data_IF_745079609852
#
_entry.id   IF_745079609852
#
_cell.length_a   1.000
_cell.length_b   1.000
_cell.length_c   1.000
_cell.angle_alpha   90.00
_cell.angle_beta   90.00
_cell.angle_gamma   90.00
#
_symmetry.space_group_name_H-M   'P 1'
#
loop_
_entity.id
_entity.type
_entity.pdbx_description
1 polymer ?
#
# COMPACT_ATOMS: atom_id res chain seq x y z
N UNK A 1 14.37 -68.28 -1.04
CA UNK A 1 14.26 -66.66 -1.15
C UNK A 1 14.49 -66.30 -2.93
N UNK A 2 13.63 -66.05 -3.55
CA UNK A 2 13.15 -66.02 -4.79
C UNK A 2 13.82 -65.09 -5.84
N UNK A 3 14.36 -64.91 -6.70
CA UNK A 3 14.86 -63.38 -7.37
C UNK A 3 13.63 -62.27 -7.15
N UNK A 4 12.30 -62.60 -7.04
CA UNK A 4 11.04 -61.66 -7.26
C UNK A 4 11.06 -61.00 -5.92
N UNK A 5 11.12 -62.06 -4.32
CA UNK A 5 11.23 -61.18 -3.29
C UNK A 5 12.44 -59.88 -3.17
N UNK A 6 13.45 -59.37 -3.88
CA UNK A 6 14.37 -59.05 -3.93
C UNK A 6 13.94 -57.87 -4.34
N UNK A 7 13.46 -58.05 -5.92
CA UNK A 7 12.54 -56.97 -6.90
C UNK A 7 11.41 -56.39 -6.00
N UNK A 8 10.69 -57.09 -5.26
CA UNK A 8 9.25 -56.54 -4.25
C UNK A 8 10.43 -55.75 -3.23
N UNK A 9 11.28 -56.35 -2.60
CA UNK A 9 11.97 -55.46 -1.97
C UNK A 9 12.37 -53.85 -2.41
N UNK A 10 12.72 -53.80 -3.69
CA UNK A 10 13.64 -52.64 -3.49
C UNK A 10 12.62 -51.70 -4.18
N UNK A 11 11.57 -52.88 -4.70
CA UNK A 11 10.44 -51.67 -5.11
C UNK A 11 9.94 -51.02 -4.29
N UNK A 12 9.67 -51.75 -2.71
CA UNK A 12 9.06 -50.77 -1.77
C UNK A 12 10.16 -49.88 -0.99
N UNK A 13 11.79 -50.12 -1.17
CA UNK A 13 12.36 -49.02 -0.46
C UNK A 13 12.27 -47.77 -1.41
N UNK A 14 12.13 -47.58 -2.99
CA UNK A 14 11.96 -46.93 -3.65
C UNK A 14 10.79 -46.19 -3.11
N UNK A 15 9.84 -46.63 -3.42
CA UNK A 15 8.12 -45.82 -2.69
C UNK A 15 8.38 -45.12 -1.49
N UNK A 16 9.18 -45.73 -0.62
CA UNK A 16 9.29 -45.15 1.06
C UNK A 16 9.93 -43.77 0.89
N UNK A 17 11.18 -44.18 -0.01
CA UNK A 17 12.24 -42.85 0.01
C UNK A 17 11.30 -41.96 -0.90
N UNK A 18 10.64 -41.91 -1.95
CA UNK A 18 9.94 -40.69 -2.55
C UNK A 18 8.54 -40.56 -1.49
N UNK A 19 7.97 -41.38 -0.97
CA UNK A 19 7.28 -40.72 0.26
C UNK A 19 8.08 -39.73 1.18
N UNK A 20 9.11 -39.84 1.99
CA UNK A 20 9.88 -38.96 2.77
C UNK A 20 10.36 -37.75 2.32
N UNK A 21 10.78 -37.73 0.60
CA UNK A 21 10.96 -37.08 -0.46
C UNK A 21 9.69 -35.93 0.17
N UNK A 22 8.50 -36.56 -0.53
CA UNK A 22 7.36 -35.50 -0.77
C UNK A 22 7.03 -35.11 1.24
N UNK A 23 7.14 -35.59 1.80
CA UNK A 23 6.81 -35.14 2.78
C UNK A 23 7.79 -34.12 3.83
N UNK A 24 9.23 -34.25 3.18
CA UNK A 24 10.23 -33.33 3.89
C UNK A 24 9.87 -31.91 2.50
N UNK A 25 9.99 -32.27 1.41
CA UNK A 25 9.23 -31.10 0.55
C UNK A 25 7.95 -30.43 1.35
N UNK A 26 6.83 -30.87 1.49
CA UNK A 26 5.63 -30.59 1.90
C UNK A 26 5.69 -29.71 3.64
N UNK A 27 6.78 -30.45 4.19
CA UNK A 27 7.29 -29.60 5.68
C UNK A 27 7.96 -28.52 4.80
N UNK A 28 9.21 -28.54 3.91
CA UNK A 28 9.87 -27.17 3.93
C UNK A 28 9.02 -26.32 2.84
N UNK A 29 7.59 -26.79 2.87
CA UNK A 29 6.61 -25.47 2.23
C UNK A 29 5.83 -24.77 3.50
N UNK A 30 5.51 -25.68 4.25
CA UNK A 30 4.67 -25.61 5.61
C UNK A 30 5.89 -24.93 6.64
N UNK A 31 7.07 -25.21 6.45
CA UNK A 31 8.23 -24.31 6.98
C UNK A 31 8.53 -23.27 6.45
N UNK A 32 7.81 -23.20 5.27
CA UNK A 32 8.15 -21.25 4.97
C UNK A 32 7.76 -20.50 6.55
N UNK A 33 8.79 -20.42 7.00
CA UNK A 33 8.32 -20.44 8.45
C UNK A 33 8.10 -18.77 8.44
N UNK A 34 6.28 -18.71 9.69
CA UNK A 34 6.54 -18.28 10.16
C UNK A 34 7.63 -17.27 10.98
N UNK A 35 8.65 -17.05 10.31
CA UNK A 35 9.68 -16.93 10.71
C UNK A 35 10.06 -15.69 11.65
N UNK A 36 10.06 -15.97 13.09
CA UNK A 36 10.71 -14.96 14.09
C UNK A 36 9.71 -14.44 14.55
N UNK A 37 8.77 -14.74 15.98
CA UNK A 37 8.68 -13.53 16.80
C UNK A 37 10.44 -13.05 17.39
N UNK A 38 10.79 -12.32 16.44
CA UNK A 38 11.63 -11.23 16.32
C UNK A 38 10.63 -10.26 16.60
N UNK A 39 11.18 -8.96 17.56
CA UNK A 39 10.38 -7.69 18.13
C UNK A 39 9.71 -6.93 16.34
N UNK A 40 8.30 -6.60 16.40
CA UNK A 40 7.19 -6.85 15.40
C UNK A 40 8.39 -5.04 14.72
N UNK A 41 8.78 -5.35 13.22
CA UNK A 41 9.56 -4.47 12.84
C UNK A 41 8.85 -3.01 13.07
N UNK A 42 9.86 -2.07 12.87
CA UNK A 42 9.24 -0.70 13.02
C UNK A 42 7.70 -0.66 12.15
N UNK A 43 8.21 -0.83 10.70
CA UNK A 43 7.02 -0.60 9.87
C UNK A 43 5.71 -1.93 10.18
N UNK A 44 5.78 -2.74 10.25
CA UNK A 44 4.45 -3.60 11.03
C UNK A 44 4.07 -3.14 12.40
N UNK A 45 4.31 -2.39 12.98
CA UNK A 45 3.74 -1.92 13.81
C UNK A 45 3.35 -0.30 13.81
N UNK A 46 4.01 0.29 12.62
CA UNK A 46 3.16 1.72 11.81
C UNK A 46 2.31 1.12 11.42
N UNK A 47 2.22 -0.06 10.70
CA UNK A 47 0.75 -0.67 9.73
C UNK A 47 0.02 -0.87 10.30
N UNK A 48 0.07 -1.63 11.45
CA UNK A 48 -1.42 -1.85 12.78
C UNK A 48 -1.76 -0.63 13.10
N UNK A 49 -0.93 0.63 13.34
CA UNK A 49 -1.68 1.72 13.77
C UNK A 49 -2.22 2.40 12.82
N UNK A 50 -1.96 2.56 11.27
CA UNK A 50 -2.16 3.27 10.71
C UNK A 50 -4.13 3.46 9.77
N UNK A 51 -4.57 4.66 10.05
CA UNK A 51 -6.05 4.51 9.53
C UNK A 51 -6.10 4.75 8.57
N UNK A 52 -7.58 5.73 7.66
CA UNK A 52 -8.09 5.70 6.55
C UNK A 52 -7.16 6.16 5.83
N UNK A 53 -6.88 5.29 4.56
CA UNK A 53 -6.15 5.70 3.36
C UNK A 53 -4.46 5.59 3.96
N UNK A 54 -3.94 5.88 5.38
CA UNK A 54 -2.81 5.39 5.89
C UNK A 54 -1.48 4.28 4.99
N UNK A 55 -2.03 3.15 5.11
CA UNK A 55 -0.70 2.48 4.08
C UNK A 55 -0.93 3.03 2.71
N UNK A 56 -1.90 3.33 1.73
CA UNK A 56 -1.70 4.25 0.69
C UNK A 56 -0.96 4.69 0.81
N UNK A 57 -0.95 6.05 1.46
CA UNK A 57 0.10 7.00 1.76
C UNK A 57 1.71 6.54 1.89
N UNK A 58 1.62 5.30 2.86
CA UNK A 58 3.05 4.75 3.38
C UNK A 58 3.88 4.36 2.01
N UNK A 59 3.08 3.44 1.07
CA UNK A 59 3.24 2.83 0.00
C UNK A 59 3.80 3.61 -1.03
N UNK A 60 3.32 4.90 -1.12
CA UNK A 60 3.72 5.99 -2.25
C UNK A 60 4.97 6.93 -1.67
N UNK A 61 4.74 7.25 -0.42
CA UNK A 61 5.86 7.52 0.06
C UNK A 61 6.63 6.49 -0.07
N UNK A 62 7.16 5.30 0.65
CA UNK A 62 8.21 4.22 0.41
C UNK A 62 9.05 4.26 -1.52
N UNK A 63 7.94 4.40 -2.38
CA UNK A 63 8.06 4.34 -3.38
C UNK A 63 8.73 5.93 -4.51
N UNK A 64 8.04 6.64 -3.43
CA UNK A 64 8.35 7.86 -3.89
C UNK A 64 10.32 8.33 -3.38
N UNK A 65 10.36 8.01 -2.46
CA UNK A 65 10.79 8.89 -1.47
C UNK A 65 11.95 7.35 -0.51
N UNK A 66 12.27 6.49 -0.79
CA UNK A 66 12.63 5.56 -0.25
C UNK A 66 13.46 5.91 1.00
N UNK A 67 14.61 6.51 0.71
CA UNK A 67 15.96 6.50 1.84
C UNK A 67 15.27 7.89 2.91
N UNK A 68 14.69 8.80 2.86
CA UNK A 68 13.88 9.66 3.45
C UNK A 68 12.31 8.82 4.30
N UNK A 69 11.90 8.32 3.42
CA UNK A 69 10.40 7.39 4.22
C UNK A 69 10.82 6.27 5.40
N UNK A 70 12.40 5.61 4.93
CA UNK A 70 12.39 4.93 5.72
C UNK A 70 13.27 5.39 7.71
N UNK A 71 14.00 6.37 7.75
CA UNK A 71 14.20 7.07 8.49
C UNK A 71 13.06 7.66 9.65
N UNK A 72 11.86 8.18 8.79
CA UNK A 72 10.51 8.59 9.58
C UNK A 72 9.53 7.32 10.10
N UNK A 73 9.74 6.18 9.22
CA UNK A 73 9.38 4.81 9.36
C UNK A 73 9.41 4.32 11.00
N UNK A 74 11.22 4.18 11.01
CA UNK A 74 11.75 3.94 11.80
C UNK A 74 11.35 4.70 13.33
N UNK A 75 11.63 5.75 12.92
CA UNK A 75 11.37 6.86 14.37
C UNK A 75 9.44 6.68 14.36
N UNK A 76 9.10 6.54 13.99
CA UNK A 76 7.55 6.45 13.71
C UNK A 76 7.69 5.21 14.73
N UNK A 77 7.42 4.19 14.29
CA UNK A 77 8.06 2.97 14.88
C UNK A 77 8.54 3.25 16.39
N UNK A 78 9.52 3.85 16.37
CA UNK A 78 10.00 3.67 18.20
C UNK A 78 9.00 4.49 18.96
N UNK A 79 8.11 5.39 18.64
CA UNK A 79 7.28 6.11 18.64
C UNK A 79 6.31 5.66 19.74
N UNK A 80 5.83 4.72 18.48
CA UNK A 80 4.32 3.82 18.84
C UNK A 80 4.67 2.54 19.80
N UNK A 81 5.73 1.98 19.66
CA UNK A 81 6.72 1.30 20.22
C UNK A 81 6.48 1.58 21.69
N UNK A 82 7.05 3.16 22.17
CA UNK A 82 7.44 3.00 23.55
C UNK A 82 6.00 3.97 23.90
N UNK A 83 4.68 4.21 23.16
CA UNK A 83 3.57 4.34 23.75
C UNK A 83 3.82 5.82 23.81
N UNK A 84 4.54 6.91 23.63
CA UNK A 84 4.15 8.23 23.34
C UNK A 84 3.14 8.40 22.28
N UNK A 85 3.08 7.93 21.48
CA UNK A 85 2.05 7.90 20.42
C UNK A 85 1.02 7.04 20.51
N UNK A 86 -0.26 6.53 20.90
CA UNK A 86 -1.18 5.51 20.78
C UNK A 86 -2.41 5.95 19.83
N UNK A 87 -2.49 7.15 19.55
CA UNK A 87 -3.50 7.32 18.65
C UNK A 87 -2.95 6.67 17.09
N UNK A 88 -4.39 6.43 16.24
CA UNK A 88 -4.06 6.17 14.80
C UNK A 88 -3.83 7.03 14.41
N UNK A 89 -2.85 7.12 13.35
CA UNK A 89 -2.42 7.64 12.40
C UNK A 89 -3.11 7.31 10.86
N UNK A 90 -4.05 8.60 10.50
CA UNK A 90 -4.37 8.23 9.18
C UNK A 90 -3.70 8.54 7.88
N UNK A 91 -4.08 8.36 6.58
CA UNK A 91 -3.59 9.23 5.72
C UNK A 91 -3.28 10.55 5.42
N UNK A 92 -3.97 11.29 5.94
CA UNK A 92 -3.82 13.18 6.34
C UNK A 92 -3.00 13.24 6.99
N UNK A 93 -3.08 13.03 8.21
CA UNK A 93 -1.76 13.22 9.11
C UNK A 93 -0.41 12.47 8.98
N UNK A 94 -0.30 11.64 8.18
CA UNK A 94 0.67 11.07 7.68
C UNK A 94 1.18 12.25 6.44
N UNK A 95 0.78 12.03 5.54
CA UNK A 95 1.30 13.27 4.73
C UNK A 95 1.14 14.65 4.93
N UNK A 96 0.57 14.98 6.32
CA UNK A 96 1.11 16.30 6.60
C UNK A 96 1.96 16.30 7.74
N UNK A 97 2.82 15.04 8.10
CA UNK A 97 4.10 14.94 8.66
C UNK A 97 4.87 14.81 8.04
N UNK A 98 4.99 14.09 6.54
CA UNK A 98 5.75 14.15 5.34
C UNK A 98 6.10 15.75 4.71
N UNK A 99 4.96 16.04 4.62
CA UNK A 99 5.21 17.82 4.37
C UNK A 99 5.97 18.43 5.02
N UNK A 100 5.93 18.48 6.26
CA UNK A 100 6.63 19.45 7.88
C UNK A 100 8.18 18.95 7.78
N UNK A 101 8.19 17.64 7.12
CA UNK A 101 9.64 17.35 6.86
C UNK A 101 10.05 17.34 5.84
N UNK A 102 9.70 18.14 5.23
CA UNK A 102 10.11 18.19 3.57
C UNK A 102 10.10 17.09 2.43
N UNK A 103 9.08 16.20 2.81
CA UNK A 103 8.64 14.91 1.99
C UNK A 103 7.63 15.15 1.03
N UNK A 104 7.22 15.57 0.05
CA UNK A 104 6.29 15.78 -0.92
C UNK A 104 5.60 15.06 -1.66
N UNK A 105 4.87 14.06 -0.58
CA UNK A 105 4.38 12.56 -1.24
C UNK A 105 3.41 12.93 -2.52
N UNK A 106 3.29 12.55 -3.50
CA UNK A 106 2.05 12.40 -4.62
C UNK A 106 1.23 11.63 -4.13
N UNK A 107 0.04 12.28 -4.44
CA UNK A 107 -1.36 10.92 -4.18
C UNK A 107 -1.80 11.04 -5.46
N UNK A 108 -2.38 10.02 -5.77
CA UNK A 108 -3.04 9.76 -6.99
C UNK A 108 -4.62 10.18 -6.34
N UNK A 109 -5.07 11.40 -6.87
CA UNK A 109 -6.70 11.88 -6.25
C UNK A 109 -7.49 12.35 -7.20
N UNK A 110 -8.52 11.93 -6.91
CA UNK A 110 -9.86 12.71 -7.85
C UNK A 110 -10.95 13.23 -6.99
N UNK A 111 -11.10 14.21 -7.66
CA UNK A 111 -12.31 15.41 -6.67
C UNK A 111 -13.43 15.46 -7.56
N UNK A 112 -14.63 14.82 -6.87
CA UNK A 112 -15.85 14.96 -7.79
C UNK A 112 -17.15 15.69 -6.70
N UNK A 113 -17.42 17.00 -7.67
CA UNK A 113 -18.49 17.59 -6.83
C UNK A 113 -19.81 17.59 -7.09
N UNK A 114 -20.70 17.47 -6.27
CA UNK A 114 -22.27 17.10 -6.53
C UNK A 114 -22.48 18.54 -7.45
N UNK A 115 -23.51 18.13 -8.41
CA UNK A 115 -24.09 19.27 -9.06
C UNK A 115 -25.40 18.98 -9.41
N UNK A 116 -26.18 19.66 -9.31
CA UNK A 116 -27.95 19.55 -9.62
C UNK A 116 -28.01 17.87 -9.41
N UNK A 117 -27.08 17.31 -8.83
CA UNK A 117 -28.18 15.83 -8.46
C UNK A 117 -26.83 14.91 -9.58
N UNK A 118 -26.16 15.81 -10.47
CA UNK A 118 -24.91 14.67 -10.97
C UNK A 118 -23.26 14.96 -10.65
N UNK A 119 -22.73 13.84 -10.65
CA UNK A 119 -21.32 14.11 -9.63
C UNK A 119 -20.33 14.22 -10.77
N UNK A 120 -20.19 15.83 -10.98
CA UNK A 120 -19.17 16.18 -11.78
C UNK A 120 -17.36 16.32 -11.55
N UNK A 121 -16.46 16.05 -12.31
CA UNK A 121 -15.22 16.34 -11.72
C UNK A 121 -15.16 17.67 -11.35
N UNK A 122 -14.53 18.15 -10.47
CA UNK A 122 -13.89 19.40 -10.03
C UNK A 122 -12.91 20.19 -11.05
N UNK A 123 -12.54 19.61 -11.87
CA UNK A 123 -11.30 19.86 -12.65
C UNK A 123 -12.33 19.82 -14.20
N UNK A 124 -13.54 19.72 -14.52
CA UNK A 124 -14.54 19.78 -15.50
C UNK A 124 -15.66 21.21 -15.16
N UNK A 125 -15.76 21.18 -13.23
CA UNK A 125 -16.23 22.47 -13.31
C UNK A 125 -15.48 23.83 -12.97
N UNK A 126 -14.18 23.75 -13.23
CA UNK A 126 -13.87 24.77 -12.71
C UNK A 126 -12.86 25.41 -14.78
N UNK A 127 -12.62 24.24 -15.53
CA UNK A 127 -12.54 24.66 -17.15
C UNK A 127 -13.79 25.48 -17.31
N UNK A 128 -14.93 25.03 -17.18
CA UNK A 128 -16.28 25.00 -17.91
C UNK A 128 -16.78 27.15 -17.70
N UNK A 129 -16.00 27.48 -16.67
CA UNK A 129 -16.31 28.89 -15.91
C UNK A 129 -15.69 29.81 -16.35
N UNK A 130 -14.34 29.57 -17.13
CA UNK A 130 -13.73 30.72 -18.14
C UNK A 130 -13.83 30.73 -19.53
N UNK A 131 -14.56 30.00 -20.16
CA UNK A 131 -15.20 30.39 -21.55
C UNK A 131 -16.85 31.04 -21.46
N UNK A 132 -17.81 31.76 -20.34
CA UNK A 132 -18.70 32.24 -20.38
C UNK A 132 -18.67 34.04 -20.37
N UNK A 133 -17.66 34.38 -20.19
CA UNK A 133 -17.27 35.54 -20.03
C UNK A 133 -16.75 36.63 -21.26
N UNK A 134 -16.91 35.91 -22.35
CA UNK A 134 -16.19 36.81 -23.53
C UNK A 134 -17.19 37.40 -24.67
N UNK A 135 -18.45 37.07 -24.43
CA UNK A 135 -19.85 37.58 -25.43
C UNK A 135 -20.65 38.38 -24.96
N UNK A 136 -20.28 39.92 -24.54
CA UNK A 136 -21.11 40.87 -24.03
C UNK A 136 -20.18 41.97 -24.36
N UNK A 137 -20.01 42.55 -26.17
CA UNK A 137 -19.36 43.64 -26.28
C UNK A 137 -19.68 43.75 -27.77
N UNK A 138 -21.08 43.37 -27.95
CA UNK A 138 -22.12 44.07 -29.65
C UNK A 138 -23.27 44.34 -29.16
N UNK A 139 -23.56 45.42 -29.74
CA UNK A 139 -23.48 47.01 -30.53
C UNK A 139 -24.31 47.89 -30.06
N UNK A 140 -23.42 49.07 -29.96
CA UNK A 140 -24.24 50.50 -29.90
C UNK A 140 -23.67 50.97 -30.50
N UNK A 141 -23.28 51.40 -31.66
CA UNK A 141 -22.90 52.58 -32.59
C UNK A 141 -23.79 52.36 -34.01
N UNK A 142 -25.00 52.74 -34.03
CA UNK A 142 -25.60 53.28 -34.92
C UNK A 142 -26.97 53.67 -34.96
N UNK A 143 -27.22 55.17 -35.01
CA UNK A 143 -28.48 55.90 -35.81
C UNK A 143 -28.88 57.37 -34.89
N UNK A 144 -27.95 58.10 -35.91
CA UNK A 144 -28.43 59.47 -35.90
C UNK A 144 -29.58 59.81 -36.48
#
# INVERSE_FOLDING_TARGET
>A
MSEDDKELEQLKKRRLAEMEKNIALKQRLEEIPISKKTQPSAREILVKNLGYRGLEVLQNAESQFPSETKIVVEKLGELLYSGEISEEIDGGKLLALFRSVGINVRMQTKINVEQDGEFVSLSDKLTSKSSNNETLIEDDLDSQ
#
